data_IF_379851675564
#
_entry.id   IF_379851675564
#
_cell.length_a   1.000
_cell.length_b   1.000
_cell.length_c   1.000
_cell.angle_alpha   90.00
_cell.angle_beta   90.00
_cell.angle_gamma   90.00
#
_symmetry.space_group_name_H-M   'P 1'
#
loop_
_entity.id
_entity.type
_entity.pdbx_description
1 polymer ?
#
# COMPACT_ATOMS: atom_id res chain seq x y z
N UNK A 1 29.40 -6.03 62.70
CA UNK A 1 28.01 -5.80 63.59
C UNK A 1 27.01 -5.83 63.06
N UNK A 2 26.20 -7.23 63.44
CA UNK A 2 25.28 -7.91 64.90
C UNK A 2 23.99 -6.76 65.19
N UNK A 3 23.15 -7.59 64.80
CA UNK A 3 22.28 -7.91 65.50
C UNK A 3 21.09 -9.17 64.94
N UNK A 4 20.29 -9.72 65.09
CA UNK A 4 19.24 -10.53 64.63
C UNK A 4 18.48 -9.69 65.90
N UNK A 5 17.16 -10.38 65.80
CA UNK A 5 15.95 -10.60 67.04
C UNK A 5 14.73 -10.55 66.38
N UNK A 6 14.13 -11.79 66.17
CA UNK A 6 12.86 -12.07 66.19
C UNK A 6 12.30 -12.07 66.77
N UNK A 7 10.68 -11.81 66.87
CA UNK A 7 9.72 -11.66 67.47
C UNK A 7 8.03 -12.23 66.98
N UNK A 8 7.41 -13.01 66.67
CA UNK A 8 6.09 -13.00 66.32
C UNK A 8 5.44 -13.15 67.62
N UNK A 9 4.26 -12.73 68.19
CA UNK A 9 3.20 -13.61 68.03
C UNK A 9 1.35 -13.50 67.76
N UNK A 10 0.83 -14.58 68.19
CA UNK A 10 -0.88 -14.85 68.27
C UNK A 10 -1.14 -14.59 67.31
N UNK A 11 -1.86 -15.59 66.95
CA UNK A 11 -2.95 -16.11 66.14
C UNK A 11 -4.30 -16.07 67.23
N UNK A 12 -5.49 -15.83 66.93
CA UNK A 12 -6.82 -15.98 67.81
C UNK A 12 -7.68 -15.75 66.70
N UNK A 13 -8.85 -16.78 66.33
CA UNK A 13 -9.69 -17.09 65.17
C UNK A 13 -11.55 -16.80 65.93
N UNK A 14 -12.12 -15.92 64.34
CA UNK A 14 -13.63 -15.60 64.56
C UNK A 14 -13.53 -15.06 63.29
N UNK A 15 -14.63 -15.28 62.50
CA UNK A 15 -16.13 -16.11 62.36
C UNK A 15 -16.59 -16.03 60.93
N UNK A 16 -17.29 -17.07 60.57
CA UNK A 16 -17.86 -17.79 59.50
C UNK A 16 -18.18 -16.26 58.94
N UNK A 17 -18.45 -16.05 57.90
CA UNK A 17 -19.63 -15.51 57.42
C UNK A 17 -19.90 -15.69 55.98
N UNK A 18 -20.63 -16.38 54.97
CA UNK A 18 -20.78 -16.89 53.80
C UNK A 18 -21.60 -15.42 53.21
N UNK A 19 -20.48 -15.44 51.73
CA UNK A 19 -21.50 -14.57 50.90
C UNK A 19 -20.92 -14.48 49.67
N UNK A 20 -21.26 -15.51 48.80
CA UNK A 20 -21.68 -14.96 47.22
C UNK A 20 -20.21 -15.18 46.39
N UNK A 21 -19.68 -16.14 45.44
CA UNK A 21 -18.90 -16.56 44.64
C UNK A 21 -19.49 -15.67 43.27
N UNK A 22 -18.80 -14.40 43.25
CA UNK A 22 -18.07 -13.49 42.16
C UNK A 22 -17.79 -14.82 41.14
N UNK A 23 -18.09 -15.42 40.39
CA UNK A 23 -16.96 -16.28 39.18
C UNK A 23 -16.18 -14.90 38.37
N UNK A 24 -15.22 -14.43 38.90
CA UNK A 24 -14.37 -13.86 37.91
C UNK A 24 -14.21 -14.88 36.32
N UNK A 25 -14.98 -13.82 35.33
CA UNK A 25 -14.66 -14.52 34.25
C UNK A 25 -13.45 -13.85 34.24
N UNK A 26 -12.43 -14.26 34.03
CA UNK A 26 -10.69 -13.24 33.93
C UNK A 26 -10.84 -13.59 32.27
N UNK A 27 -11.50 -12.61 31.70
CA UNK A 27 -11.28 -12.43 30.51
C UNK A 27 -9.70 -11.97 30.10
N UNK A 28 -8.79 -13.02 29.62
CA UNK A 28 -7.74 -12.67 29.17
C UNK A 28 -7.75 -11.58 28.05
N UNK A 29 -7.75 -10.15 28.12
CA UNK A 29 -6.91 -9.06 27.34
C UNK A 29 -5.98 -9.88 26.54
N UNK A 30 -6.79 -10.41 24.98
CA UNK A 30 -5.40 -10.79 24.16
C UNK A 30 -4.62 -9.43 23.77
N UNK A 31 -3.76 -8.93 23.85
CA UNK A 31 -3.22 -7.61 22.95
C UNK A 31 -3.44 -8.30 21.24
N UNK A 32 -3.97 -7.83 20.56
CA UNK A 32 -3.99 -7.91 19.25
C UNK A 32 -2.53 -7.22 18.71
N UNK A 33 -1.49 -7.82 18.79
CA UNK A 33 -0.36 -7.53 17.86
C UNK A 33 -1.00 -7.94 16.51
N UNK A 34 -0.98 -6.84 15.70
CA UNK A 34 -1.95 -7.17 14.15
C UNK A 34 -0.64 -7.96 13.22
N UNK A 35 -1.50 -9.53 13.68
CA UNK A 35 -0.37 -10.46 12.89
C UNK A 35 -0.12 -10.22 11.27
N UNK A 36 0.79 -9.98 10.85
CA UNK A 36 1.03 -9.75 9.24
C UNK A 36 0.56 -11.02 8.25
N UNK A 37 0.55 -11.98 9.41
CA UNK A 37 0.15 -13.73 8.70
C UNK A 37 -1.29 -13.53 8.49
N UNK A 38 -2.16 -12.84 9.23
CA UNK A 38 -3.51 -12.97 8.60
C UNK A 38 -4.09 -12.37 6.99
N UNK A 39 -3.18 -11.18 7.33
CA UNK A 39 -3.58 -10.15 5.44
C UNK A 39 -3.93 -11.03 4.52
N UNK A 40 -4.61 -10.87 3.55
CA UNK A 40 -4.99 -11.44 2.63
C UNK A 40 -3.41 -11.17 1.25
N UNK A 41 -3.70 -9.95 1.46
CA UNK A 41 -2.49 -9.36 0.57
C UNK A 41 -1.21 -8.49 1.87
N UNK A 42 0.00 -9.07 1.82
CA UNK A 42 1.09 -8.62 2.68
C UNK A 42 1.71 -7.14 1.47
N UNK A 43 2.24 -6.26 2.80
CA UNK A 43 2.53 -4.98 2.37
C UNK A 43 4.18 -5.25 1.44
N UNK A 44 4.55 -4.75 0.65
CA UNK A 44 5.96 -4.63 -0.12
C UNK A 44 6.85 -3.93 0.96
N UNK A 45 7.98 -5.18 0.87
CA UNK A 45 9.46 -4.88 1.85
C UNK A 45 10.04 -3.50 1.36
N UNK A 46 11.05 -3.49 1.94
CA UNK A 46 11.81 -1.83 1.88
C UNK A 46 13.17 -2.43 2.61
N UNK A 47 14.38 -2.10 2.16
CA UNK A 47 15.25 -2.72 3.53
C UNK A 47 15.83 -1.45 4.12
N UNK A 48 15.39 -0.66 4.25
CA UNK A 48 15.52 0.65 5.05
C UNK A 48 14.83 1.70 5.61
N UNK A 49 13.18 0.96 5.51
CA UNK A 49 12.35 1.34 6.18
C UNK A 49 11.27 0.57 6.47
N UNK A 50 9.59 0.42 7.19
CA UNK A 50 8.77 -0.05 7.30
C UNK A 50 7.96 1.31 6.97
N UNK A 51 6.55 0.35 7.06
CA UNK A 51 5.18 1.00 7.44
C UNK A 51 4.80 1.77 8.94
N UNK A 52 5.75 1.40 10.15
CA UNK A 52 5.64 1.88 11.24
C UNK A 52 6.21 3.37 11.03
N UNK A 53 7.53 3.36 10.82
CA UNK A 53 8.24 4.34 9.82
C UNK A 53 7.27 5.34 9.52
N UNK A 54 6.66 4.91 8.45
CA UNK A 54 5.72 6.17 7.72
C UNK A 54 4.80 6.46 8.74
N UNK A 55 4.08 5.83 9.15
CA UNK A 55 2.83 6.10 10.11
C UNK A 55 3.38 6.96 11.30
N UNK A 56 4.43 6.73 11.97
CA UNK A 56 5.30 7.67 12.97
C UNK A 56 5.84 8.92 11.98
N UNK A 57 6.39 9.56 11.20
CA UNK A 57 6.33 10.54 10.31
C UNK A 57 4.98 11.11 10.38
N UNK A 58 3.79 10.45 9.95
CA UNK A 58 2.65 11.54 9.45
C UNK A 58 2.23 11.55 11.05
N UNK A 59 2.04 10.90 12.15
CA UNK A 59 1.71 11.10 13.41
C UNK A 59 2.09 12.41 13.83
N UNK A 60 3.58 12.44 13.70
CA UNK A 60 4.17 13.82 14.04
C UNK A 60 4.29 14.77 13.06
N UNK A 61 4.50 14.86 11.70
CA UNK A 61 3.78 15.50 11.02
C UNK A 61 2.26 16.42 11.93
N UNK A 62 1.30 15.43 11.42
CA UNK A 62 -0.43 16.03 12.64
C UNK A 62 -0.45 16.59 13.44
N UNK A 63 0.44 15.74 14.73
CA UNK A 63 0.29 16.41 15.66
C UNK A 63 1.72 16.92 16.90
N UNK A 64 2.15 16.91 16.06
CA UNK A 64 3.97 17.55 16.73
C UNK A 64 4.40 17.11 18.12
N UNK A 65 4.76 17.98 18.77
CA UNK A 65 5.30 17.71 20.39
C UNK A 65 3.83 18.11 21.01
N UNK A 66 2.47 18.80 20.81
CA UNK A 66 1.31 19.29 21.47
C UNK A 66 0.73 18.70 21.63
N UNK A 67 0.10 17.79 20.07
CA UNK A 67 -0.71 17.06 20.66
C UNK A 67 -2.28 18.10 19.76
N UNK A 68 -3.49 17.57 19.53
CA UNK A 68 -4.48 18.32 19.13
C UNK A 68 -5.25 19.02 19.94
N UNK A 69 -4.60 20.66 20.21
CA UNK A 69 -5.01 21.69 21.13
C UNK A 69 -6.58 21.61 21.55
N UNK A 70 -6.97 21.48 20.01
CA UNK A 70 -8.55 21.70 19.94
C UNK A 70 -9.35 20.61 20.99
N UNK A 71 -9.10 19.33 20.78
CA UNK A 71 -9.65 18.26 21.57
C UNK A 71 -9.26 18.80 23.01
N UNK A 72 -8.04 18.52 23.02
CA UNK A 72 -7.65 19.69 24.81
C UNK A 72 -8.39 20.44 25.20
N UNK A 73 -8.78 21.45 24.49
CA UNK A 73 -9.42 22.36 24.98
C UNK A 73 -11.38 22.53 25.33
N UNK A 74 -11.39 21.68 24.13
CA UNK A 74 -13.04 21.29 23.76
C UNK A 74 -13.67 19.96 24.15
N UNK A 75 -13.27 18.79 24.05
CA UNK A 75 -13.50 17.88 24.83
C UNK A 75 -12.99 16.99 25.82
N UNK A 76 -14.04 16.33 26.89
CA UNK A 76 -13.53 15.92 28.33
C UNK A 76 -12.06 14.58 27.79
N UNK A 77 -11.36 14.46 28.73
CA UNK A 77 -10.27 13.44 28.69
C UNK A 77 -10.63 12.30 28.91
N UNK A 78 -11.74 11.58 29.49
CA UNK A 78 -12.11 10.37 29.79
C UNK A 78 -13.83 10.47 28.45
N UNK A 79 -14.12 11.24 27.64
CA UNK A 79 -14.73 10.99 26.58
C UNK A 79 -14.82 9.67 25.67
N UNK A 80 -15.79 8.69 25.76
CA UNK A 80 -15.88 7.65 25.08
C UNK A 80 -16.81 8.07 23.76
N UNK A 81 -16.81 7.48 22.25
CA UNK A 81 -17.44 7.96 21.33
C UNK A 81 -16.84 6.92 20.27
N UNK A 82 -17.73 6.57 19.43
CA UNK A 82 -17.96 5.98 18.45
C UNK A 82 -17.93 6.75 17.23
N UNK A 83 -17.14 6.14 16.38
CA UNK A 83 -17.20 7.01 14.71
C UNK A 83 -17.14 5.67 13.90
N UNK A 84 -17.34 6.30 12.64
CA UNK A 84 -17.77 5.50 11.58
C UNK A 84 -17.51 5.50 10.17
N UNK A 85 -17.05 4.70 9.56
CA UNK A 85 -16.30 5.10 8.25
C UNK A 85 -17.05 4.96 7.11
N UNK A 86 -17.32 6.03 6.12
CA UNK A 86 -18.05 5.88 5.18
C UNK A 86 -17.74 6.36 4.13
N UNK A 87 -18.35 5.43 3.10
CA UNK A 87 -17.38 5.98 1.66
C UNK A 87 -18.61 7.08 1.05
N UNK A 88 -17.96 7.94 0.33
CA UNK A 88 -18.83 9.38 -0.08
C UNK A 88 -18.40 8.99 -1.84
N UNK A 89 -17.71 8.35 -2.49
CA UNK A 89 -18.14 7.87 -3.84
C UNK A 89 -17.92 6.70 -4.13
N UNK A 90 -18.31 6.11 -5.14
CA UNK A 90 -17.64 4.39 -5.19
C UNK A 90 -16.48 4.06 -5.72
N UNK A 91 -15.64 2.85 -5.45
CA UNK A 91 -14.51 2.94 -5.83
C UNK A 91 -14.18 1.44 -5.07
N UNK A 92 -12.51 1.26 -5.07
CA UNK A 92 -12.10 0.13 -4.65
C UNK A 92 -11.80 0.55 -2.92
N UNK A 93 -11.85 -0.07 -1.78
CA UNK A 93 -11.30 0.25 -0.31
C UNK A 93 -10.12 -0.43 -0.33
N UNK A 94 -8.81 0.21 -0.10
CA UNK A 94 -7.73 0.02 0.24
C UNK A 94 -6.99 1.17 1.63
N UNK A 95 -6.15 0.24 2.48
CA UNK A 95 -5.44 0.74 3.05
C UNK A 95 -6.37 0.46 4.67
N UNK A 96 -7.12 -0.29 4.68
CA UNK A 96 -7.98 -1.03 6.21
C UNK A 96 -6.68 -1.22 6.82
N UNK A 97 -5.90 -2.30 6.88
CA UNK A 97 -5.13 -2.73 7.80
C UNK A 97 -3.86 -1.74 7.80
N UNK A 98 -3.57 -0.44 6.98
CA UNK A 98 -2.75 0.37 7.64
C UNK A 98 -3.13 1.59 8.24
N UNK A 99 -4.81 1.63 8.44
CA UNK A 99 -5.27 2.58 9.04
C UNK A 99 -5.57 1.30 10.58
N UNK A 100 -5.84 0.72 10.67
CA UNK A 100 -5.81 -0.41 12.03
C UNK A 100 -4.06 0.07 12.65
N UNK A 101 -3.41 -0.05 11.71
CA UNK A 101 -1.88 0.11 12.46
C UNK A 101 -1.37 1.68 12.61
N UNK A 102 -2.48 2.41 12.05
CA UNK A 102 -2.44 3.97 12.71
C UNK A 102 -3.10 4.13 14.02
N UNK A 103 -4.51 3.84 14.14
CA UNK A 103 -5.02 3.71 15.58
C UNK A 103 -4.64 2.78 16.68
N UNK A 104 -3.65 1.39 16.34
CA UNK A 104 -2.85 0.85 17.38
C UNK A 104 -1.99 1.82 17.62
N UNK A 105 -0.98 2.79 16.87
CA UNK A 105 0.39 2.96 17.06
C UNK A 105 -0.55 4.84 18.08
N UNK A 106 -1.44 5.30 17.77
CA UNK A 106 -1.90 6.46 18.63
C UNK A 106 -2.85 5.67 19.68
N UNK A 107 -3.56 4.89 20.21
CA UNK A 107 -3.78 3.92 21.39
C UNK A 107 -4.29 2.31 21.03
N UNK A 108 -3.50 1.80 21.89
CA UNK A 108 -4.08 0.16 21.80
C UNK A 108 -5.12 -0.61 22.08
N UNK A 109 -6.08 0.52 22.74
CA UNK A 109 -6.59 0.10 23.54
C UNK A 109 -8.46 0.77 22.62
N UNK A 110 -8.19 1.36 21.53
CA UNK A 110 -8.71 1.87 20.44
C UNK A 110 -9.85 0.43 19.48
N UNK A 111 -10.73 0.49 19.39
CA UNK A 111 -11.34 -0.44 19.06
C UNK A 111 -11.92 -0.46 18.00
N UNK A 112 -11.26 -1.17 16.81
CA UNK A 112 -11.66 -0.71 15.51
C UNK A 112 -12.46 -2.34 14.68
N UNK A 113 -13.54 -2.12 14.06
CA UNK A 113 -14.45 -3.26 13.69
C UNK A 113 -14.60 -2.81 12.09
N UNK A 114 -14.56 -3.80 11.17
CA UNK A 114 -14.47 -3.96 9.50
C UNK A 114 -15.82 -4.56 8.92
N UNK A 115 -16.51 -4.33 8.64
CA UNK A 115 -17.34 -5.01 7.41
C UNK A 115 -16.83 -5.21 6.02
N UNK A 116 -16.03 -4.17 5.79
CA UNK A 116 -14.71 -4.75 4.62
C UNK A 116 -13.67 -4.96 4.41
N UNK A 117 -12.87 -5.72 3.83
CA UNK A 117 -11.74 -5.86 3.98
C UNK A 117 -10.94 -5.19 2.72
N UNK A 118 -9.53 -4.70 2.52
CA UNK A 118 -8.89 -4.24 1.61
C UNK A 118 -9.34 -5.09 0.31
N UNK A 119 -9.46 -4.53 -1.25
CA UNK A 119 -9.72 -5.36 -2.31
C UNK A 119 -11.28 -5.01 -2.60
N UNK A 120 -12.41 -4.79 -1.61
CA UNK A 120 -13.79 -4.91 -1.62
C UNK A 120 -14.30 -3.82 -2.76
N UNK A 121 -15.22 -3.90 -3.29
CA UNK A 121 -16.15 -2.50 -3.80
C UNK A 121 -17.11 -2.24 -3.02
N UNK A 122 -16.89 -0.67 -3.26
CA UNK A 122 -17.86 0.20 -2.05
C UNK A 122 -18.35 1.11 -3.02
N UNK A 123 -19.50 1.56 -2.27
CA UNK A 123 -20.38 2.49 -3.64
C UNK A 123 -20.89 3.91 -2.16
N UNK A 124 -21.36 4.80 -2.65
CA UNK A 124 -21.46 5.99 -1.85
C UNK A 124 -22.79 5.61 -1.16
N UNK A 125 -22.28 6.07 0.37
CA UNK A 125 -23.09 5.81 1.67
C UNK A 125 -23.20 4.88 1.90
N UNK A 126 -22.18 3.93 1.58
CA UNK A 126 -21.48 2.52 2.29
C UNK A 126 -20.99 2.88 3.57
N UNK A 127 -21.14 2.61 4.71
CA UNK A 127 -20.85 2.15 5.87
C UNK A 127 -19.83 0.98 6.20
N UNK A 128 -18.28 1.09 6.18
CA UNK A 128 -17.83 0.20 5.94
C UNK A 128 -16.83 -0.56 7.17
N UNK A 129 -16.66 0.55 8.12
CA UNK A 129 -16.33 0.20 9.47
C UNK A 129 -16.62 1.17 10.50
N UNK A 130 -16.07 0.92 11.88
CA UNK A 130 -16.40 1.97 12.79
C UNK A 130 -15.30 1.53 13.93
N UNK A 131 -14.71 2.57 14.86
CA UNK A 131 -13.88 2.87 15.67
C UNK A 131 -14.53 3.36 16.95
N UNK A 132 -14.30 2.84 18.32
CA UNK A 132 -14.50 2.80 19.75
C UNK A 132 -13.58 3.30 20.46
N UNK A 133 -13.57 4.28 21.07
CA UNK A 133 -12.93 4.34 22.17
C UNK A 133 -12.82 6.08 22.57
N UNK A 134 -11.51 6.53 22.69
CA UNK A 134 -11.56 8.22 23.48
C UNK A 134 -11.23 9.16 22.79
N UNK A 135 -12.36 9.93 23.05
CA UNK A 135 -12.43 10.62 21.50
C UNK A 135 -11.18 11.39 20.95
N UNK A 136 -10.53 12.06 22.24
CA UNK A 136 -9.36 12.53 21.58
C UNK A 136 -8.19 11.78 20.95
N UNK A 137 -8.29 10.22 21.53
CA UNK A 137 -7.16 9.77 20.37
C UNK A 137 -8.04 9.15 19.16
N UNK A 138 -9.12 9.09 18.72
CA UNK A 138 -10.04 8.81 17.63
C UNK A 138 -9.55 9.97 17.02
N UNK A 139 -9.56 11.11 17.39
CA UNK A 139 -9.24 12.69 16.66
C UNK A 139 -7.86 12.82 16.00
N UNK A 140 -7.16 12.48 16.95
CA UNK A 140 -5.72 12.64 16.74
C UNK A 140 -5.33 11.12 15.29
N UNK A 141 -6.26 10.33 15.62
CA UNK A 141 -5.70 9.27 14.43
C UNK A 141 -6.34 9.64 12.85
N UNK A 142 -7.71 10.41 13.14
CA UNK A 142 -8.37 10.55 11.98
C UNK A 142 -7.46 10.96 10.71
N UNK A 143 -7.42 12.22 11.06
CA UNK A 143 -6.53 12.75 9.28
C UNK A 143 -5.34 11.70 8.70
N UNK A 144 -4.71 11.41 9.48
CA UNK A 144 -3.51 10.35 9.21
C UNK A 144 -3.97 9.55 8.70
N UNK A 145 -4.92 8.51 9.09
CA UNK A 145 -5.64 7.37 8.82
C UNK A 145 -6.50 7.64 7.75
N UNK A 146 -7.33 8.36 7.56
CA UNK A 146 -8.39 8.67 6.15
C UNK A 146 -7.34 9.33 5.25
N UNK A 147 -6.50 10.01 5.34
CA UNK A 147 -5.15 10.69 3.98
C UNK A 147 -4.50 9.16 3.62
N UNK A 148 -3.57 8.64 4.29
CA UNK A 148 -3.72 7.55 3.84
C UNK A 148 -4.98 6.01 2.87
N UNK A 149 -5.73 6.23 3.73
CA UNK A 149 -6.95 5.41 3.08
C UNK A 149 -7.34 5.74 1.76
N UNK A 150 -7.53 7.17 1.94
CA UNK A 150 -8.51 7.59 0.61
C UNK A 150 -7.16 7.78 -0.70
N UNK A 151 -5.80 8.01 -0.18
CA UNK A 151 -5.05 8.13 -1.46
C UNK A 151 -4.86 6.60 -1.51
N UNK A 152 -4.93 5.16 -0.99
CA UNK A 152 -4.81 4.10 -1.24
C UNK A 152 -5.95 3.55 -1.73
N UNK A 153 -6.98 3.82 -1.71
CA UNK A 153 -8.47 3.85 -1.87
C UNK A 153 -8.43 4.65 -3.97
N UNK A 154 -8.01 5.10 -3.90
CA UNK A 154 -7.36 6.00 -5.43
C UNK A 154 -6.95 5.35 -6.05
N UNK A 155 -5.72 5.25 -5.89
CA UNK A 155 -4.56 3.74 -6.36
C UNK A 155 -5.59 2.57 -7.05
N UNK A 156 -5.67 1.79 -5.92
CA UNK A 156 -6.46 0.75 -6.07
C UNK A 156 -7.78 0.93 -6.78
N UNK A 157 -8.41 1.54 -6.63
CA UNK A 157 -9.47 2.04 -7.46
C UNK A 157 -9.27 2.44 -8.99
N UNK A 158 -8.27 3.04 -9.53
CA UNK A 158 -7.69 3.20 -10.89
C UNK A 158 -6.85 1.85 -11.30
N UNK A 159 -6.00 0.98 -10.57
CA UNK A 159 -5.66 0.05 -11.16
C UNK A 159 -6.59 -0.98 -11.13
N UNK A 160 -7.52 -1.06 -10.68
CA UNK A 160 -8.78 -2.04 -11.03
C UNK A 160 -9.06 -1.72 -12.33
N UNK A 161 -9.52 -0.43 -12.52
CA UNK A 161 -10.23 0.00 -13.64
C UNK A 161 -9.53 -0.01 -14.95
N UNK A 162 -7.86 -0.04 -14.81
CA UNK A 162 -6.82 -0.10 -16.15
C UNK A 162 -6.42 -1.61 -15.77
N UNK A 163 -6.43 -2.46 -14.75
CA UNK A 163 -6.59 -3.65 -14.85
C UNK A 163 -7.59 -4.76 -15.62
N UNK A 164 -8.50 -4.53 -16.02
CA UNK A 164 -9.41 -4.88 -16.00
C UNK A 164 -9.77 -4.62 -17.67
N UNK A 165 -9.69 -3.48 -18.41
CA UNK A 165 -9.29 -2.96 -19.06
C UNK A 165 -8.06 -3.38 -19.86
N UNK A 166 -6.54 -3.51 -19.55
CA UNK A 166 -5.70 -4.16 -20.02
C UNK A 166 -5.76 -5.91 -20.12
N UNK A 167 -6.79 -6.51 -19.56
CA UNK A 167 -6.39 -8.16 -19.53
C UNK A 167 -6.69 -8.48 -21.16
N UNK A 168 -5.69 -9.14 -21.80
CA UNK A 168 -4.89 -10.50 -21.15
C UNK A 168 -3.69 -9.73 -20.32
N UNK A 169 -3.17 -8.51 -20.29
CA UNK A 169 -1.99 -8.17 -20.30
C UNK A 169 -1.94 -7.68 -18.49
N UNK A 170 -1.22 -7.84 -17.66
CA UNK A 170 -1.20 -7.08 -16.28
C UNK A 170 -0.66 -6.02 -16.02
N UNK A 171 -1.40 -5.10 -15.60
CA UNK A 171 -0.84 -3.58 -14.89
C UNK A 171 0.28 -3.68 -13.95
N UNK A 172 1.15 -2.70 -14.07
CA UNK A 172 2.24 -2.23 -13.49
C UNK A 172 2.12 -0.94 -13.09
N UNK A 173 2.64 -0.48 -11.45
CA UNK A 173 2.81 0.41 -11.72
C UNK A 173 4.57 1.36 -11.87
N UNK A 174 5.23 1.93 -11.23
CA UNK A 174 6.85 2.58 -11.65
C UNK A 174 7.20 2.99 -10.18
N UNK A 175 8.17 3.50 -10.44
CA UNK A 175 9.17 4.18 -9.00
C UNK A 175 8.37 5.88 -9.44
N UNK A 176 7.71 6.13 -10.17
CA UNK A 176 7.25 7.57 -10.18
C UNK A 176 5.88 7.74 -8.63
N UNK A 177 6.24 7.49 -8.23
CA UNK A 177 5.72 7.08 -6.49
C UNK A 177 5.56 8.70 -5.89
N UNK A 178 4.46 9.38 -4.72
CA UNK A 178 4.74 10.13 -3.83
C UNK A 178 6.16 9.90 -3.05
N UNK A 179 7.33 10.69 -3.08
CA UNK A 179 8.04 10.47 -1.91
C UNK A 179 7.55 10.37 -0.40
N UNK A 180 8.44 9.19 0.03
CA UNK A 180 8.05 8.60 1.29
C UNK A 180 6.98 7.56 1.32
N UNK A 181 6.26 7.57 0.35
CA UNK A 181 5.22 6.71 0.19
C UNK A 181 5.35 5.82 -0.65
N UNK A 182 6.00 5.08 -1.16
CA UNK A 182 6.34 4.35 -2.50
C UNK A 182 5.81 2.68 -1.55
N UNK A 183 6.66 2.59 -0.38
CA UNK A 183 5.41 0.99 0.06
C UNK A 183 4.19 1.16 -0.28
N UNK A 184 3.59 2.79 0.55
CA UNK A 184 2.30 2.64 0.37
C UNK A 184 1.38 2.39 -0.88
N UNK A 185 1.62 3.07 -1.81
CA UNK A 185 1.52 3.59 -3.21
C UNK A 185 1.46 2.03 -4.33
N UNK A 186 2.54 1.23 -4.03
CA UNK A 186 2.84 -0.02 -4.59
C UNK A 186 1.85 -1.12 -3.70
N UNK A 187 1.45 -1.11 -2.62
CA UNK A 187 0.38 -2.23 -1.86
C UNK A 187 -0.52 -1.70 -2.17
N UNK A 188 -1.22 -0.96 -2.54
CA UNK A 188 -2.58 -0.21 -3.24
C UNK A 188 -2.73 -0.79 -4.84
N UNK A 189 -1.64 -0.43 -5.64
CA UNK A 189 -1.44 -1.30 -6.75
C UNK A 189 -2.08 -2.90 -6.41
N UNK A 190 -1.20 -3.22 -5.34
CA UNK A 190 -1.87 -4.88 -5.72
C UNK A 190 -3.16 -5.45 -4.79
N UNK A 191 -3.38 -3.91 -4.07
CA UNK A 191 -4.68 -4.35 -3.73
C UNK A 191 -5.49 -3.97 -5.13
N UNK A 192 -5.71 -3.44 -5.56
CA UNK A 192 -6.39 -2.67 -6.93
C UNK A 192 -6.37 -4.07 -7.98
N UNK A 193 -5.56 -5.30 -7.96
CA UNK A 193 -5.17 -6.21 -8.77
C UNK A 193 -4.12 -6.03 -9.91
N UNK A 194 -3.31 -4.53 -9.55
CA UNK A 194 -2.02 -4.69 -10.53
C UNK A 194 -0.92 -5.69 -9.71
N UNK A 195 0.27 -5.31 -10.48
CA UNK A 195 1.38 -6.56 -9.79
C UNK A 195 2.63 -5.03 -9.33
N UNK A 196 3.74 -5.27 -9.38
CA UNK A 196 4.54 -4.13 -8.49
C UNK A 196 5.79 -4.55 -9.58
N UNK A 197 6.20 -3.42 -10.31
CA UNK A 197 7.33 -3.66 -10.90
C UNK A 197 8.74 -3.45 -9.91
N UNK A 198 10.11 -3.01 -10.10
CA UNK A 198 10.75 -2.78 -9.20
C UNK A 198 10.47 -1.66 -7.91
N UNK A 199 10.79 -2.15 -6.54
CA UNK A 199 10.47 -1.29 -5.82
C UNK A 199 11.52 -0.15 -5.87
N UNK A 200 12.84 -0.65 -6.46
CA UNK A 200 13.94 0.48 -6.34
C UNK A 200 15.11 0.29 -7.14
N UNK A 201 16.17 0.78 -7.06
CA UNK A 201 17.31 0.59 -7.89
C UNK A 201 18.08 -0.77 -7.93
N UNK A 202 17.96 -1.04 -6.27
CA UNK A 202 18.64 -2.40 -5.44
C UNK A 202 18.24 -3.60 -6.42
N UNK A 203 17.19 -3.53 -6.63
CA UNK A 203 16.19 -4.95 -6.61
C UNK A 203 15.90 -5.66 -8.00
N UNK A 204 16.22 -4.90 -9.10
CA UNK A 204 16.16 -5.03 -10.55
C UNK A 204 17.01 -4.33 -11.43
N UNK A 205 17.99 -4.95 -12.67
CA UNK A 205 18.34 -3.94 -13.18
C UNK A 205 17.21 -3.80 -14.46
N UNK A 206 17.54 -2.59 -14.65
CA UNK A 206 16.34 -1.86 -15.90
C UNK A 206 16.95 -0.58 -16.71
N UNK A 207 18.35 -1.45 -18.21
CA UNK A 207 18.86 -0.25 -18.68
C UNK A 207 17.89 0.27 -19.54
N UNK A 208 18.35 1.55 -19.29
CA UNK A 208 17.35 2.73 -19.94
C UNK A 208 18.16 3.29 -21.53
N UNK A 209 17.53 4.22 -21.99
CA UNK A 209 18.13 4.97 -23.09
C UNK A 209 19.63 5.73 -22.94
N UNK A 210 19.50 6.02 -21.65
CA UNK A 210 20.79 6.94 -21.01
C UNK A 210 21.95 5.93 -20.91
N UNK A 211 21.73 4.70 -20.28
CA UNK A 211 22.76 3.88 -19.82
C UNK A 211 23.01 2.84 -21.37
N UNK A 212 22.27 2.97 -22.17
CA UNK A 212 22.84 2.03 -23.60
C UNK A 212 23.47 3.03 -24.41
N UNK A 213 22.78 4.54 -24.58
CA UNK A 213 23.91 6.01 -25.03
C UNK A 213 25.42 5.59 -24.19
N UNK A 214 25.61 5.63 -22.96
CA UNK A 214 26.79 5.40 -21.93
C UNK A 214 27.61 4.49 -22.78
N UNK A 215 26.82 3.09 -22.56
CA UNK A 215 27.61 2.33 -22.61
C UNK A 215 28.00 1.74 -24.16
N UNK A 216 27.74 2.80 -25.32
CA UNK A 216 28.17 2.78 -26.66
C UNK A 216 27.13 1.51 -27.33
N UNK A 217 25.78 1.61 -26.81
CA UNK A 217 25.27 0.78 -28.11
C UNK A 217 24.31 -0.73 -27.14
N UNK A 218 23.31 -0.90 -27.54
CA UNK A 218 22.59 -2.08 -26.04
C UNK A 218 23.17 -3.27 -26.16
N UNK A 219 23.58 -3.83 -27.03
CA UNK A 219 24.18 -4.85 -27.19
C UNK A 219 25.80 -5.11 -25.55
N UNK A 220 26.13 -3.87 -25.76
CA UNK A 220 27.06 -3.30 -24.88
C UNK A 220 26.69 -3.11 -23.27
N UNK A 221 25.52 -2.44 -23.34
CA UNK A 221 24.75 -2.81 -21.67
C UNK A 221 24.69 -4.03 -21.72
N UNK A 222 23.63 -4.66 -22.38
CA UNK A 222 23.19 -5.91 -21.63
C UNK A 222 24.65 -7.03 -21.30
N UNK A 223 25.07 -6.81 -22.07
CA UNK A 223 26.82 -7.36 -21.59
C UNK A 223 26.97 -7.36 -20.66
N UNK A 224 27.49 -5.96 -20.70
CA UNK A 224 27.81 -5.08 -19.11
C UNK A 224 27.49 -5.95 -17.64
N UNK A 225 25.81 -5.61 -18.06
CA UNK A 225 25.03 -6.13 -17.33
C UNK A 225 25.16 -7.79 -16.50
N UNK A 226 25.50 -8.69 -17.75
CA UNK A 226 26.00 -10.08 -17.42
C UNK A 226 26.88 -10.57 -16.76
N UNK A 227 27.99 -9.61 -16.95
CA UNK A 227 29.59 -9.86 -16.71
C UNK A 227 29.46 -9.31 -15.44
N UNK A 228 28.52 -8.28 -15.15
CA UNK A 228 28.46 -7.54 -13.43
C UNK A 228 27.73 -8.74 -12.42
N UNK A 229 26.45 -9.38 -13.27
CA UNK A 229 25.96 -10.31 -12.02
C UNK A 229 26.79 -11.68 -12.25
N UNK A 230 27.46 -11.84 -13.19
CA UNK A 230 28.30 -12.93 -12.76
C UNK A 230 29.63 -12.90 -12.13
N UNK A 231 30.17 -11.95 -12.32
CA UNK A 231 31.20 -11.59 -11.43
C UNK A 231 30.99 -10.96 -9.77
N UNK A 232 29.59 -10.50 -9.41
CA UNK A 232 29.01 -10.09 -8.05
C UNK A 232 28.05 -11.70 -7.65
N UNK A 233 28.19 -12.29 -8.77
CA UNK A 233 27.41 -13.75 -8.00
C UNK A 233 26.04 -13.44 -7.80
N UNK A 234 25.25 -12.06 -8.02
CA UNK A 234 24.14 -12.01 -7.69
C UNK A 234 22.90 -12.46 -8.90
N UNK A 235 21.94 -12.79 -8.68
CA UNK A 235 20.94 -13.39 -9.16
C UNK A 235 19.62 -12.22 -9.07
N UNK A 236 18.82 -11.53 -10.20
CA UNK A 236 18.22 -10.78 -10.06
C UNK A 236 17.46 -10.91 -11.27
N UNK A 237 16.14 -9.86 -11.66
CA UNK A 237 15.78 -9.69 -12.89
C UNK A 237 16.53 -8.67 -13.63
N UNK A 238 16.44 -8.86 -15.13
CA UNK A 238 17.00 -7.52 -15.95
C UNK A 238 15.92 -7.27 -16.97
N UNK A 239 15.96 -6.03 -17.13
CA UNK A 239 14.81 -5.76 -18.42
C UNK A 239 15.93 -4.88 -18.78
N UNK A 240 15.90 -4.13 -20.39
CA UNK A 240 16.14 -3.67 -21.12
C UNK A 240 15.02 -2.87 -22.08
N UNK A 241 15.86 -1.11 -22.25
CA UNK A 241 14.02 -0.60 -22.86
C UNK A 241 14.62 -0.66 -24.27
N UNK A 242 13.84 -0.66 -24.50
CA UNK A 242 13.82 -0.70 -26.66
C UNK A 242 12.83 0.28 -27.55
N UNK A 243 13.01 1.24 -28.16
CA UNK A 243 12.41 2.25 -28.46
C UNK A 243 11.68 2.24 -30.46
N UNK A 244 12.47 1.12 -30.65
CA UNK A 244 12.67 0.38 -32.33
C UNK A 244 13.03 -0.68 -32.47
N UNK A 245 12.05 -1.16 -33.71
CA UNK A 245 12.42 -2.99 -33.86
C UNK A 245 13.68 -3.39 -34.29
N UNK A 246 14.45 -2.38 -34.78
CA UNK A 246 15.89 -2.63 -34.90
C UNK A 246 16.87 -2.98 -33.09
N UNK A 247 16.22 -2.14 -32.46
CA UNK A 247 16.75 -2.33 -31.28
C UNK A 247 16.30 -3.48 -30.20
N UNK A 248 15.15 -3.89 -31.18
CA UNK A 248 14.62 -5.16 -30.34
C UNK A 248 15.43 -6.43 -31.38
N UNK A 249 15.56 -6.21 -32.46
CA UNK A 249 16.47 -7.39 -32.91
C UNK A 249 18.15 -7.79 -32.65
N UNK A 250 18.66 -6.10 -31.98
CA UNK A 250 19.72 -6.23 -31.84
C UNK A 250 20.08 -7.88 -30.27
N UNK A 251 19.16 -6.75 -29.61
CA UNK A 251 18.63 -7.62 -28.01
C UNK A 251 18.01 -9.53 -28.56
N UNK A 252 17.89 -9.61 -29.25
CA UNK A 252 17.49 -10.92 -29.53
C UNK A 252 18.24 -11.37 -30.26
N UNK A 253 19.25 -10.90 -31.14
CA UNK A 253 20.62 -11.86 -31.63
C UNK A 253 21.60 -11.90 -30.78
N UNK A 254 22.08 -10.76 -29.73
CA UNK A 254 22.87 -10.91 -28.78
C UNK A 254 22.23 -12.32 -27.71
N UNK A 255 20.63 -12.27 -27.37
CA UNK A 255 20.52 -13.26 -26.86
C UNK A 255 21.00 -14.68 -27.42
N UNK A 256 20.68 -14.92 -28.26
CA UNK A 256 20.86 -15.72 -29.61
C UNK A 256 22.35 -16.54 -29.47
N UNK A 257 23.08 -15.61 -29.23
CA UNK A 257 24.75 -16.28 -29.37
C UNK A 257 24.90 -16.49 -27.87
N UNK A 258 24.81 -15.71 -27.00
CA UNK A 258 25.17 -15.38 -25.66
C UNK A 258 24.22 -15.80 -24.80
N UNK A 259 24.99 -16.04 -23.82
CA UNK A 259 24.02 -16.85 -22.68
C UNK A 259 23.81 -15.28 -22.12
N UNK A 260 22.32 -14.50 -21.37
CA UNK A 260 21.75 -13.80 -20.65
C UNK A 260 21.13 -13.87 -20.00
N UNK A 261 21.50 -13.06 -19.05
CA UNK A 261 20.70 -12.60 -17.79
C UNK A 261 18.85 -11.46 -17.75
N UNK A 262 19.27 -11.31 -19.30
CA UNK A 262 17.57 -11.05 -19.69
C UNK A 262 16.48 -11.09 -19.32
N UNK A 263 15.28 -11.16 -18.98
CA UNK A 263 14.22 -11.84 -18.63
C UNK A 263 12.85 -10.80 -19.48
N UNK A 264 13.19 -9.60 -19.28
CA UNK A 264 12.15 -8.70 -19.96
C UNK A 264 12.82 -7.70 -21.15
N UNK A 265 11.79 -7.48 -22.34
CA UNK A 265 12.11 -6.38 -23.09
C UNK A 265 10.76 -5.59 -23.14
N UNK A 266 11.76 -4.28 -22.39
CA UNK A 266 10.27 -2.93 -22.11
C UNK A 266 10.20 -2.38 -23.86
N UNK A 267 9.16 -2.33 -23.94
CA UNK A 267 8.61 -1.34 -25.53
C UNK A 267 8.13 0.00 -25.47
N UNK A 268 9.43 0.90 -25.51
CA UNK A 268 8.84 2.50 -24.91
C UNK A 268 8.15 3.01 -26.39
N UNK A 269 7.44 3.77 -25.72
CA UNK A 269 6.50 4.93 -26.63
C UNK A 269 6.46 3.86 -28.17
N UNK A 270 6.18 2.79 -28.30
CA UNK A 270 5.80 2.04 -29.41
C UNK A 270 4.18 2.04 -29.86
N UNK A 271 3.35 3.02 -29.22
CA UNK A 271 2.13 2.99 -29.91
C UNK A 271 1.69 4.68 -29.81
N UNK A 272 1.02 5.26 -31.35
CA UNK A 272 1.05 6.06 -31.67
C UNK A 272 0.03 6.69 -31.46
N UNK A 273 -0.34 7.72 -31.23
CA UNK A 273 -1.87 8.58 -31.16
C UNK A 273 -2.21 8.59 -32.40
N UNK A 274 -3.62 8.48 -32.65
CA UNK A 274 -3.75 9.09 -34.00
C UNK A 274 -5.29 9.85 -33.81
N UNK A 275 -5.36 11.04 -35.05
CA UNK A 275 -6.42 12.18 -34.49
C UNK A 275 -7.21 12.23 -34.22
N UNK A 276 -7.96 10.68 -34.57
CA UNK A 276 -9.20 10.27 -34.17
C UNK A 276 -9.66 9.87 -32.89
N UNK A 277 -8.33 10.21 -31.71
CA UNK A 277 -8.75 9.86 -30.59
C UNK A 277 -8.21 7.97 -30.23
N UNK A 278 -7.97 7.43 -30.99
CA UNK A 278 -7.77 6.10 -30.98
C UNK A 278 -5.72 6.03 -31.28
N UNK A 279 -5.72 4.82 -31.39
CA UNK A 279 -3.70 4.56 -31.16
C UNK A 279 -3.86 3.29 -32.38
N UNK A 280 -2.66 4.00 -32.74
CA UNK A 280 -2.03 2.57 -33.52
C UNK A 280 -0.77 1.73 -32.70
N UNK A 281 -0.73 0.57 -32.80
CA UNK A 281 -0.24 -0.29 -32.06
C UNK A 281 1.12 -1.67 -32.86
N UNK A 282 0.65 -1.13 -34.50
CA UNK A 282 1.29 -1.56 -35.16
C UNK A 282 2.63 -2.31 -34.92
N UNK A 283 3.73 -1.05 -34.78
CA UNK A 283 4.75 -1.11 -34.13
C UNK A 283 5.14 -2.16 -33.08
N UNK A 284 4.20 -2.25 -31.59
CA UNK A 284 4.31 -2.83 -30.88
C UNK A 284 4.19 -4.57 -30.80
N UNK A 285 2.49 -4.69 -31.95
CA UNK A 285 2.35 -5.95 -32.19
C UNK A 285 3.91 -6.88 -32.87
N UNK A 286 4.17 -6.22 -33.63
CA UNK A 286 5.13 -6.57 -34.70
C UNK A 286 6.63 -6.70 -33.44
N UNK A 287 7.01 -6.03 -32.85
CA UNK A 287 7.78 -6.26 -31.78
C UNK A 287 7.55 -7.54 -31.22
N UNK A 288 5.86 -7.53 -30.65
CA UNK A 288 5.41 -8.51 -29.95
C UNK A 288 5.85 -10.07 -30.46
N UNK A 289 5.66 -9.96 -31.86
CA UNK A 289 5.23 -10.73 -32.75
C UNK A 289 7.19 -11.73 -32.83
N UNK A 290 7.51 -10.53 -33.03
CA UNK A 290 9.02 -10.88 -33.15
C UNK A 290 9.97 -11.48 -32.34
N UNK A 291 9.80 -11.20 -30.57
CA UNK A 291 10.17 -11.46 -29.88
C UNK A 291 9.38 -13.13 -29.48
N UNK A 292 8.53 -13.31 -30.15
CA UNK A 292 7.35 -14.90 -29.55
C UNK A 292 7.85 -15.09 -28.54
N UNK A 293 7.52 -14.84 -27.54
CA UNK A 293 7.13 -15.62 -26.19
C UNK A 293 9.13 -15.89 -25.42
N UNK A 294 9.98 -15.26 -26.12
CA UNK A 294 11.40 -16.07 -25.72
C UNK A 294 11.72 -15.13 -24.65
N UNK A 295 10.77 -13.84 -24.11
CA UNK A 295 11.20 -12.99 -22.64
C UNK A 295 10.19 -12.27 -22.43
N UNK A 296 9.49 -11.86 -21.31
CA UNK A 296 8.86 -11.12 -21.04
C UNK A 296 8.82 -9.96 -21.95
N UNK A 297 7.75 -9.16 -22.11
CA UNK A 297 7.39 -8.17 -22.59
C UNK A 297 6.78 -6.84 -22.04
N UNK A 298 7.30 -5.93 -21.79
CA UNK A 298 6.22 -4.63 -21.22
C UNK A 298 5.86 -3.68 -22.01
N UNK A 299 5.00 -3.48 -22.58
CA UNK A 299 4.95 -1.23 -23.40
C UNK A 299 4.78 -0.29 -21.95
N UNK A 300 5.45 0.44 -22.36
CA UNK A 300 5.60 1.85 -21.76
C UNK A 300 5.05 2.67 -22.86
N UNK A 301 4.80 3.97 -21.91
CA UNK A 301 4.36 5.36 -22.25
C UNK A 301 3.25 5.88 -22.85
N UNK A 302 2.63 6.55 -22.41
CA UNK A 302 1.34 7.17 -22.60
C UNK A 302 -0.19 6.57 -22.84
N UNK A 303 0.04 5.43 -21.64
CA UNK A 303 -0.74 4.73 -21.24
C UNK A 303 -2.02 4.94 -20.55
N UNK A 304 -3.25 5.37 -21.02
CA UNK A 304 -4.21 5.81 -20.49
C UNK A 304 -6.13 5.07 -20.21
N UNK A 305 -6.55 4.89 -19.92
CA UNK A 305 -7.73 4.33 -19.49
C UNK A 305 -8.60 3.67 -21.00
N UNK A 306 -8.23 4.66 -22.08
CA UNK A 306 -8.52 4.99 -23.38
C UNK A 306 -7.50 3.98 -24.41
N UNK A 307 -6.46 3.92 -24.30
CA UNK A 307 -5.98 3.84 -24.83
C UNK A 307 -4.95 2.20 -24.31
N UNK A 308 -5.32 1.89 -22.94
CA UNK A 308 -4.65 0.31 -22.44
C UNK A 308 -5.36 -0.67 -22.87
N UNK A 309 -6.71 -0.75 -23.18
CA UNK A 309 -7.20 -2.06 -23.86
C UNK A 309 -6.55 -2.09 -25.26
N UNK A 310 -6.17 -1.38 -26.12
CA UNK A 310 -5.66 -1.92 -27.67
C UNK A 310 -4.44 -2.67 -27.51
N UNK A 311 -3.47 -1.57 -26.10
CA UNK A 311 -2.43 -2.50 -25.85
C UNK A 311 -2.14 -3.46 -25.14
N UNK A 312 -3.62 -3.79 -24.52
CA UNK A 312 -3.67 -5.20 -23.48
C UNK A 312 -3.89 -6.40 -25.25
N UNK A 313 -4.43 -5.97 -25.80
CA UNK A 313 -4.80 -7.57 -26.85
C UNK A 313 -3.53 -7.78 -28.18
N UNK A 314 -2.60 -6.45 -27.73
CA UNK A 314 -1.19 -6.59 -28.50
C UNK A 314 -0.43 -7.76 -28.61
N UNK A 315 -0.56 -8.47 -27.05
CA UNK A 315 -0.11 -9.90 -26.62
C UNK A 315 1.31 -9.59 -25.79
N UNK A 316 1.27 -8.42 -25.21
CA UNK A 316 2.35 -7.61 -24.53
C UNK A 316 2.17 -8.71 -22.80
N UNK A 317 3.23 -8.94 -22.50
CA UNK A 317 3.09 -9.55 -20.75
C UNK A 317 2.30 -8.43 -19.75
N UNK A 318 2.88 -7.36 -19.81
CA UNK A 318 2.83 -6.36 -18.89
C UNK A 318 2.69 -5.35 -19.86
N UNK A 319 1.50 -4.01 -18.73
CA UNK A 319 1.99 -2.48 -19.05
C UNK A 319 2.21 -1.67 -18.08
N UNK A 320 2.61 -0.89 -18.31
CA UNK A 320 3.08 0.07 -17.40
C UNK A 320 2.73 1.66 -17.44
N UNK A 321 2.41 1.66 -16.04
CA UNK A 321 1.73 2.75 -16.16
C UNK A 321 2.34 4.29 -14.93
N UNK A 322 2.90 5.28 -14.99
CA UNK A 322 3.34 6.18 -13.58
C UNK A 322 1.92 6.52 -13.38
N UNK A 323 0.80 7.15 -14.24
CA UNK A 323 -0.26 8.01 -13.96
C UNK A 323 -1.23 6.65 -12.14
N UNK A 324 -1.10 5.49 -12.12
CA UNK A 324 -1.21 4.89 -11.19
C UNK A 324 -0.85 5.65 -9.72
N UNK A 325 0.21 5.88 -10.02
CA UNK A 325 1.24 6.41 -8.52
C UNK A 325 1.20 8.00 -7.99
N UNK A 326 1.45 8.50 -9.56
CA UNK A 326 1.64 10.06 -9.37
C UNK A 326 0.86 10.79 -9.69
N UNK A 327 -0.07 10.34 -10.11
CA UNK A 327 -1.49 11.36 -10.60
C UNK A 327 -2.84 10.55 -9.85
N UNK A 328 -2.65 10.65 -8.34
CA UNK A 328 -3.56 9.80 -7.55
C UNK A 328 -4.95 10.92 -7.64
N UNK A 329 -6.01 10.64 -7.76
CA UNK A 329 -7.38 11.44 -7.06
C UNK A 329 -7.89 10.15 -6.50
N UNK A 330 -7.75 10.44 -5.40
CA UNK A 330 -8.03 10.25 -3.48
C UNK A 330 -9.35 9.77 -3.75
N UNK A 331 -9.79 8.80 -2.94
CA UNK A 331 -11.37 8.42 -3.23
C UNK A 331 -11.39 9.08 -1.64
N UNK A 332 -12.96 9.94 -1.96
CA UNK A 332 -13.64 10.78 -1.09
C UNK A 332 -13.97 9.68 0.21
N UNK A 333 -13.85 9.94 1.40
CA UNK A 333 -13.90 8.91 2.63
C UNK A 333 -13.70 9.59 3.93
N UNK A 334 -14.90 9.25 4.96
CA UNK A 334 -15.54 10.12 6.07
C UNK A 334 -15.09 9.75 7.02
N UNK A 335 -14.47 10.15 8.19
CA UNK A 335 -15.26 9.27 9.52
C UNK A 335 -16.10 10.24 10.20
N UNK A 336 -17.09 9.68 10.81
CA UNK A 336 -18.33 10.21 11.37
C UNK A 336 -18.39 10.13 12.87
N UNK A 337 -18.00 10.82 14.31
CA UNK A 337 -18.54 10.53 15.31
C UNK A 337 -19.88 10.83 15.23
N UNK A 338 -20.96 9.67 16.08
CA UNK A 338 -21.92 9.68 16.26
C UNK A 338 -22.46 10.92 17.58
N UNK A 339 -22.64 11.98 16.86
CA UNK A 339 -23.11 13.24 17.94
C UNK A 339 -24.18 13.25 18.85
N UNK A 340 -25.06 12.17 17.95
CA UNK A 340 -26.21 12.20 19.24
C UNK A 340 -26.32 11.19 20.42
N UNK A 341 -24.92 9.86 20.68
CA UNK A 341 -24.54 9.36 21.65
C UNK A 341 -23.84 10.43 22.27
N UNK A 342 -23.06 10.80 21.86
CA UNK A 342 -22.21 11.75 22.48
C UNK A 342 -22.92 12.73 23.07
N UNK A 343 -23.78 13.36 22.87
CA UNK A 343 -24.57 14.25 23.50
C UNK A 343 -25.47 13.61 24.58
N UNK A 344 -25.74 12.39 25.00
CA UNK A 344 -26.53 11.75 25.60
C UNK A 344 -25.48 11.46 26.91
N UNK A 345 -24.37 10.95 26.33
CA UNK A 345 -23.63 10.95 27.42
C UNK A 345 -23.34 12.10 28.18
N UNK A 346 -22.89 13.01 27.77
CA UNK A 346 -22.48 14.57 28.12
C UNK A 346 -23.60 15.07 29.12
N UNK A 347 -25.03 14.84 28.61
CA UNK A 347 -26.41 15.14 29.52
C UNK A 347 -26.29 14.15 30.31
N UNK A 348 -25.98 12.87 30.50
CA UNK A 348 -26.26 11.75 31.81
C UNK A 348 -25.08 12.30 32.76
N UNK A 349 -23.91 13.18 32.64
CA UNK A 349 -22.55 12.85 33.20
C UNK A 349 -22.68 14.56 33.35
N UNK A 350 -23.53 15.59 33.22
CA UNK A 350 -23.78 16.82 33.69
C UNK A 350 -22.57 17.82 33.02
N UNK A 351 -22.24 17.58 31.94
CA UNK A 351 -21.00 18.18 31.29
C UNK A 351 -21.61 18.79 29.31
N UNK A 352 -23.08 18.63 29.45
CA UNK A 352 -23.89 19.32 28.31
C UNK A 352 -24.92 20.21 28.82
#
# INVERSE_FOLDING_TARGET
>A
MARILSVSPIVVPCLFTTSRRIVRVAVTARNPSISFESMALKPPLHPTYDLKGIINLALAEDAGGQGDVTSMATIPVDMEVEANFLAKEDGIIAGIALAEMVFCEVDPSLKVEWSQKDGDCVHKGLQFGKVYGRAHNIVVAERVALNFMQRMSGIATLTKEMADAAYPACILETRKTAPGLRLVDKWAVLIGGGRNHRMGLFDMVLIKDNHISIAGGITNAVKSVDLYLEQKNLKMEVEVETRTLEEVHEVLHYASQTKTSLTRIMLDNMVVPLPNGDVDVSMLKEAVNVINGRFETEASGNVTLETIHKIGQTGVTYISSGALTHSVKALDISLKIDTELALLVGRRTNRA
#
